data_IF_725401122227
#
_entry.id   IF_725401122227
#
_cell.length_a   1.000
_cell.length_b   1.000
_cell.length_c   1.000
_cell.angle_alpha   90.00
_cell.angle_beta   90.00
_cell.angle_gamma   90.00
#
_symmetry.space_group_name_H-M   'P 1'
#
loop_
_entity.id
_entity.type
_entity.pdbx_description
1 polymer ?
#
# COMPACT_ATOMS: atom_id res chain seq x y z
N UNK A 1 -4.95 -63.77 -29.20
CA UNK A 1 -5.74 -63.91 -30.48
C UNK A 1 -4.70 -63.04 -30.75
N UNK A 2 -4.16 -63.44 -32.29
CA UNK A 2 -3.28 -62.52 -33.32
C UNK A 2 -3.10 -61.11 -32.90
N UNK A 3 -1.87 -60.16 -33.46
CA UNK A 3 -0.82 -60.31 -34.06
C UNK A 3 0.28 -59.39 -34.31
N UNK A 4 1.43 -59.46 -33.95
CA UNK A 4 2.52 -59.33 -34.99
C UNK A 4 2.61 -57.31 -35.50
N UNK A 5 4.03 -57.02 -35.40
CA UNK A 5 4.42 -56.52 -36.33
C UNK A 5 4.92 -54.65 -35.88
N UNK A 6 6.47 -54.31 -35.52
CA UNK A 6 7.34 -54.16 -36.26
C UNK A 6 7.88 -53.07 -36.93
N UNK A 7 8.66 -52.05 -36.19
CA UNK A 7 9.66 -51.50 -37.65
C UNK A 7 9.82 -50.05 -36.88
N UNK A 8 11.06 -49.48 -36.87
CA UNK A 8 11.99 -48.55 -37.40
C UNK A 8 12.26 -47.15 -37.26
N UNK A 9 13.37 -46.78 -36.31
CA UNK A 9 14.57 -46.09 -36.81
C UNK A 9 14.23 -44.97 -37.91
N UNK A 10 14.22 -43.74 -37.38
CA UNK A 10 15.23 -42.53 -38.31
C UNK A 10 16.13 -41.58 -37.54
N UNK A 11 17.16 -41.67 -37.78
CA UNK A 11 18.34 -41.00 -37.38
C UNK A 11 18.38 -39.75 -38.40
N UNK A 12 18.31 -38.32 -38.34
CA UNK A 12 18.73 -37.89 -38.71
C UNK A 12 19.98 -37.00 -38.43
N UNK A 13 21.28 -36.86 -38.78
CA UNK A 13 22.56 -35.95 -38.02
C UNK A 13 22.60 -34.45 -39.28
N UNK A 14 22.67 -33.43 -38.83
CA UNK A 14 23.54 -32.69 -39.62
C UNK A 14 24.34 -32.11 -38.42
N UNK A 15 25.63 -31.68 -39.45
CA UNK A 15 26.96 -31.07 -38.90
C UNK A 15 27.02 -29.85 -39.68
N UNK A 16 27.79 -28.79 -39.38
CA UNK A 16 28.53 -28.17 -39.85
C UNK A 16 27.95 -26.69 -40.40
N UNK A 17 28.60 -25.02 -40.24
CA UNK A 17 29.84 -25.13 -40.43
C UNK A 17 30.33 -23.63 -39.30
N UNK A 18 31.77 -23.43 -39.45
CA UNK A 18 32.12 -22.50 -38.56
C UNK A 18 32.25 -21.12 -39.59
N UNK A 19 32.21 -19.98 -39.34
CA UNK A 19 33.43 -18.89 -40.25
C UNK A 19 33.36 -17.50 -39.32
N UNK A 20 34.77 -17.32 -38.82
CA UNK A 20 35.66 -16.17 -38.16
C UNK A 20 35.54 -14.87 -39.32
N UNK A 21 35.82 -13.89 -38.68
CA UNK A 21 36.04 -12.62 -39.38
C UNK A 21 35.80 -11.32 -38.87
N UNK A 22 36.96 -10.84 -38.55
CA UNK A 22 37.84 -9.47 -38.19
C UNK A 22 37.72 -8.59 -39.14
N UNK A 23 37.78 -7.37 -38.97
CA UNK A 23 38.16 -6.45 -39.42
C UNK A 23 38.45 -4.93 -38.75
N UNK A 24 39.56 -4.70 -38.69
CA UNK A 24 39.91 -3.22 -37.93
C UNK A 24 39.17 -2.63 -39.33
N UNK A 25 39.60 -0.47 -39.09
CA UNK A 25 40.61 0.25 -39.17
C UNK A 25 39.83 1.64 -39.70
N UNK A 26 40.24 2.44 -38.93
CA UNK A 26 40.81 4.09 -39.43
C UNK A 26 40.00 5.05 -39.93
N UNK A 27 40.33 6.29 -39.54
CA UNK A 27 40.11 7.39 -40.18
C UNK A 27 39.81 8.36 -39.67
N UNK A 28 40.95 9.56 -39.25
CA UNK A 28 40.62 10.90 -39.21
C UNK A 28 40.56 11.79 -40.43
N UNK A 29 39.79 13.12 -39.93
CA UNK A 29 40.41 13.82 -40.74
C UNK A 29 39.57 15.27 -40.44
N UNK A 30 40.80 16.30 -40.31
CA UNK A 30 40.49 17.88 -39.81
C UNK A 30 40.04 18.73 -41.00
N UNK A 31 39.36 19.65 -40.96
CA UNK A 31 39.55 20.59 -41.81
C UNK A 31 39.02 22.24 -40.72
N UNK A 32 39.93 22.65 -40.74
CA UNK A 32 40.03 24.19 -40.20
C UNK A 32 39.17 25.32 -41.68
N UNK A 33 38.45 25.96 -41.10
CA UNK A 33 38.84 27.38 -42.11
C UNK A 33 38.49 28.57 -41.15
N UNK A 34 39.34 29.14 -41.10
CA UNK A 34 38.84 30.88 -40.30
C UNK A 34 38.34 31.88 -41.81
N UNK A 35 37.58 32.18 -40.80
CA UNK A 35 37.06 33.61 -41.84
C UNK A 35 37.33 34.84 -40.60
N UNK A 36 37.02 36.04 -41.29
CA UNK A 36 37.68 37.09 -40.63
C UNK A 36 36.53 38.01 -39.47
N UNK A 37 36.89 38.58 -38.97
CA UNK A 37 36.45 39.60 -37.76
C UNK A 37 35.40 40.56 -38.84
N UNK A 38 34.72 41.08 -38.35
CA UNK A 38 34.27 42.18 -38.81
C UNK A 38 33.20 42.57 -36.95
N UNK A 39 33.65 44.05 -36.49
CA UNK A 39 33.18 44.71 -35.63
C UNK A 39 31.91 45.00 -35.87
N UNK A 40 30.85 45.39 -35.16
CA UNK A 40 29.62 46.16 -34.78
C UNK A 40 28.96 45.09 -34.02
N UNK A 41 27.90 45.55 -33.14
CA UNK A 41 27.64 46.56 -32.76
C UNK A 41 26.48 46.19 -31.13
N UNK A 42 26.32 47.18 -30.95
CA UNK A 42 25.58 47.08 -29.18
C UNK A 42 24.99 45.82 -28.71
N UNK A 43 25.36 44.69 -27.75
CA UNK A 43 25.44 44.11 -27.32
C UNK A 43 24.31 44.55 -26.11
N UNK A 44 22.85 44.61 -26.16
CA UNK A 44 21.81 44.51 -25.29
C UNK A 44 21.88 43.20 -24.94
N UNK A 45 22.16 43.25 -23.26
CA UNK A 45 22.21 42.03 -22.40
C UNK A 45 20.61 41.78 -22.82
N UNK A 46 20.18 40.47 -22.54
CA UNK A 46 18.83 40.16 -22.38
C UNK A 46 18.21 40.13 -21.11
N UNK A 47 17.84 40.96 -21.08
CA UNK A 47 17.46 40.59 -19.72
C UNK A 47 16.72 39.31 -19.32
N UNK A 48 17.26 38.96 -18.13
CA UNK A 48 17.11 37.40 -17.82
C UNK A 48 15.42 37.39 -17.50
N UNK A 49 14.57 37.41 -17.70
CA UNK A 49 12.59 36.80 -18.14
C UNK A 49 12.95 35.85 -16.86
N UNK A 50 13.41 35.78 -15.80
CA UNK A 50 13.17 34.17 -14.90
C UNK A 50 11.78 33.57 -15.53
N UNK A 51 12.33 32.67 -16.41
CA UNK A 51 10.89 32.28 -16.46
C UNK A 51 10.32 31.58 -15.10
N UNK A 52 9.11 32.09 -14.98
CA UNK A 52 8.50 31.34 -13.67
C UNK A 52 8.41 30.29 -14.64
N UNK A 53 8.76 29.01 -13.89
CA UNK A 53 8.58 27.56 -14.24
C UNK A 53 7.08 27.48 -13.59
N UNK A 54 5.95 27.61 -14.39
CA UNK A 54 4.61 27.13 -14.02
C UNK A 54 4.67 25.91 -12.93
N UNK A 55 4.79 25.86 -11.69
CA UNK A 55 4.54 24.71 -10.93
C UNK A 55 2.86 23.86 -11.48
N UNK A 56 2.54 22.76 -11.97
CA UNK A 56 1.77 22.22 -12.00
C UNK A 56 1.77 21.23 -11.13
N UNK A 57 0.13 20.99 -10.54
CA UNK A 57 -0.19 20.05 -9.75
C UNK A 57 -1.36 19.57 -10.63
N UNK A 58 -1.29 17.77 -10.32
CA UNK A 58 -2.24 17.23 -11.50
C UNK A 58 -3.32 18.01 -12.93
N UNK A 59 -1.93 18.80 -13.19
CA UNK A 59 -2.19 19.07 -14.77
C UNK A 59 -2.62 20.42 -14.51
N UNK A 60 -2.79 21.11 -13.32
CA UNK A 60 -3.54 22.44 -13.06
C UNK A 60 -1.96 23.48 -12.35
N UNK A 61 -2.15 24.90 -12.24
CA UNK A 61 -1.40 25.42 -12.27
C UNK A 61 -1.70 25.85 -10.48
N UNK A 62 -0.39 25.58 -9.66
CA UNK A 62 -0.73 25.22 -8.18
C UNK A 62 -1.25 26.97 -7.24
N UNK A 63 -0.99 27.97 -7.96
CA UNK A 63 -1.85 29.13 -7.86
C UNK A 63 -3.40 29.06 -8.20
N UNK A 64 -3.90 28.17 -8.88
CA UNK A 64 -5.83 27.56 -8.53
C UNK A 64 -6.21 27.32 -7.11
N UNK A 65 -5.23 26.57 -6.38
CA UNK A 65 -5.56 25.91 -5.20
C UNK A 65 -5.40 27.61 -3.99
N UNK A 66 -6.53 27.20 -3.31
CA UNK A 66 -6.17 27.86 -1.76
C UNK A 66 -5.23 27.29 -1.10
N UNK A 67 -4.94 26.04 -0.79
CA UNK A 67 -3.86 25.28 0.29
C UNK A 67 -3.44 24.06 -0.55
N UNK A 68 -2.44 24.10 -0.85
CA UNK A 68 -1.29 22.85 -1.43
C UNK A 68 -0.53 22.38 0.40
N UNK A 69 -0.58 21.09 0.16
CA UNK A 69 0.35 21.15 1.25
C UNK A 69 0.81 19.97 0.83
N UNK A 70 2.47 19.19 0.71
CA UNK A 70 3.26 18.60 -0.24
C UNK A 70 3.41 17.53 1.31
N UNK A 71 3.51 16.28 0.76
CA UNK A 71 4.67 15.16 1.79
C UNK A 71 5.62 14.40 1.31
N UNK A 72 6.78 14.71 2.16
CA UNK A 72 8.02 13.75 1.68
C UNK A 72 7.73 12.88 1.19
N UNK A 73 8.67 11.55 0.21
CA UNK A 73 8.44 10.27 -0.01
C UNK A 73 9.31 9.94 0.94
N UNK A 74 9.02 8.87 1.39
CA UNK A 74 9.45 8.19 2.66
C UNK A 74 11.30 8.11 2.27
N UNK A 75 11.86 8.13 3.71
CA UNK A 75 13.38 8.04 3.13
C UNK A 75 13.26 6.61 3.61
N UNK A 76 14.83 6.33 2.57
CA UNK A 76 15.43 5.18 2.25
C UNK A 76 14.75 4.51 1.20
N UNK A 77 14.65 2.83 0.94
CA UNK A 77 13.59 1.90 0.27
C UNK A 77 12.21 2.71 0.35
N UNK A 78 11.58 1.97 -0.68
CA UNK A 78 10.13 2.20 -0.45
C UNK A 78 9.81 0.67 0.03
N UNK A 79 10.36 -0.54 0.27
CA UNK A 79 10.51 -1.73 0.79
C UNK A 79 10.38 -1.41 1.98
N UNK A 80 11.06 -0.75 2.48
CA UNK A 80 11.46 -0.88 3.55
C UNK A 80 10.63 0.43 3.99
N UNK A 81 9.81 1.39 3.74
CA UNK A 81 8.58 1.82 4.05
C UNK A 81 7.09 1.07 4.45
N UNK A 82 6.88 0.48 3.29
CA UNK A 82 6.23 -0.49 3.37
C UNK A 82 6.24 -1.63 4.13
N UNK A 83 7.15 -1.77 5.17
CA UNK A 83 7.55 -2.97 6.23
C UNK A 83 7.31 -2.28 7.21
N UNK A 84 8.06 -1.04 7.27
CA UNK A 84 7.71 -0.12 8.66
C UNK A 84 6.46 0.39 8.98
N UNK A 85 5.61 0.53 8.17
CA UNK A 85 4.07 1.01 7.89
C UNK A 85 3.20 -0.43 8.69
N UNK A 86 3.50 -1.83 8.23
CA UNK A 86 3.36 -3.31 8.44
C UNK A 86 3.30 -3.18 9.94
N UNK A 87 4.52 -3.08 10.48
CA UNK A 87 4.91 -3.18 11.67
C UNK A 87 4.09 -1.89 12.62
N UNK A 88 3.85 -1.03 12.34
CA UNK A 88 3.37 0.21 12.93
C UNK A 88 1.96 -0.33 13.27
N UNK A 89 1.11 -0.82 11.87
CA UNK A 89 -0.34 -1.39 12.38
C UNK A 89 -0.27 -2.78 13.39
N UNK A 90 0.77 -3.46 13.10
CA UNK A 90 1.16 -4.58 14.37
C UNK A 90 1.72 -4.49 15.81
N UNK A 91 2.04 -2.61 15.99
CA UNK A 91 2.51 -2.54 16.97
C UNK A 91 1.54 -1.31 18.21
N UNK A 92 0.31 -1.28 17.49
CA UNK A 92 -0.45 -0.36 18.32
C UNK A 92 -0.67 -1.21 19.57
N UNK A 93 -0.28 -0.49 20.96
CA UNK A 93 -1.35 -0.91 21.98
C UNK A 93 -2.14 -0.36 22.05
N UNK A 94 -3.36 -1.11 22.82
CA UNK A 94 -4.37 -0.71 22.71
C UNK A 94 -5.24 -1.64 24.23
N UNK A 95 -6.05 -1.02 25.23
CA UNK A 95 -7.22 -1.90 25.81
C UNK A 95 -8.49 -2.31 25.58
N UNK A 96 -9.27 -3.29 25.68
CA UNK A 96 -10.52 -3.47 25.63
C UNK A 96 -12.01 -2.97 26.63
N UNK A 97 -12.44 -2.03 26.04
CA UNK A 97 -13.43 -1.68 27.08
C UNK A 97 -14.58 -2.22 27.14
N UNK A 98 -14.80 -2.97 26.42
CA UNK A 98 -16.27 -3.92 26.04
C UNK A 98 -15.99 -5.19 25.73
N UNK A 99 -16.78 -6.49 26.21
CA UNK A 99 -16.37 -7.93 25.33
C UNK A 99 -16.78 -7.33 24.06
N UNK A 100 -16.20 -7.67 23.06
CA UNK A 100 -16.97 -7.83 21.67
C UNK A 100 -16.29 -9.29 21.03
N UNK A 101 -17.07 -9.77 20.64
CA UNK A 101 -16.65 -10.77 19.26
C UNK A 101 -17.09 -10.78 18.32
N UNK A 102 -16.03 -10.83 17.39
CA UNK A 102 -15.86 -10.78 15.94
C UNK A 102 -16.36 -12.32 15.21
N UNK A 103 -17.92 -12.42 14.90
CA UNK A 103 -18.01 -14.24 14.16
C UNK A 103 -18.61 -13.64 12.87
N UNK A 104 -18.02 -14.34 11.53
CA UNK A 104 -18.50 -14.25 10.31
C UNK A 104 -18.18 -15.76 9.77
N UNK A 105 -19.10 -16.17 9.30
CA UNK A 105 -19.42 -17.45 8.72
C UNK A 105 -18.80 -17.36 7.16
N UNK A 106 -17.76 -17.18 6.92
CA UNK A 106 -17.54 -17.40 5.43
C UNK A 106 -16.92 -18.53 5.27
N UNK A 107 -18.13 -19.64 4.12
CA UNK A 107 -17.84 -20.18 3.71
C UNK A 107 -17.26 -21.38 4.05
N UNK A 108 -16.58 -21.94 5.96
CA UNK A 108 -15.44 -23.00 6.16
C UNK A 108 -14.57 -22.56 6.76
N UNK A 109 -14.25 -20.81 6.95
CA UNK A 109 -13.03 -20.45 8.15
C UNK A 109 -13.60 -19.76 9.04
N UNK A 110 -14.92 -19.96 9.60
CA UNK A 110 -15.42 -19.25 11.37
C UNK A 110 -14.54 -18.72 11.64
N UNK A 111 -14.46 -17.62 11.54
CA UNK A 111 -13.66 -16.21 11.97
C UNK A 111 -14.55 -16.41 13.30
N UNK A 112 -13.62 -16.79 14.70
CA UNK A 112 -14.00 -16.92 16.00
C UNK A 112 -13.09 -16.04 17.14
N UNK A 113 -12.82 -14.76 17.13
CA UNK A 113 -12.29 -14.13 17.75
C UNK A 113 -12.82 -13.12 19.00
N UNK A 114 -12.42 -13.35 19.84
CA UNK A 114 -12.93 -12.59 21.13
C UNK A 114 -11.94 -11.55 21.71
N UNK A 115 -12.63 -10.79 21.91
CA UNK A 115 -12.19 -9.02 22.25
C UNK A 115 -12.36 -9.09 23.92
N UNK A 116 -11.85 -9.55 24.79
CA UNK A 116 -12.32 -9.46 26.35
C UNK A 116 -12.21 -8.07 27.12
N UNK A 117 -13.18 -7.58 27.76
CA UNK A 117 -13.05 -6.12 28.64
C UNK A 117 -11.95 -6.27 29.43
N UNK A 118 -11.03 -5.03 29.32
CA UNK A 118 -9.82 -4.93 30.40
C UNK A 118 -8.77 -5.72 29.95
N UNK A 119 -8.69 -6.89 28.99
CA UNK A 119 -7.22 -7.36 28.63
C UNK A 119 -6.87 -6.36 27.50
N UNK A 120 -5.25 -6.53 27.45
CA UNK A 120 -4.42 -5.85 26.91
C UNK A 120 -4.32 -6.13 25.42
N UNK A 121 -4.01 -6.04 24.34
CA UNK A 121 -3.99 -6.08 22.83
C UNK A 121 -2.85 -5.30 22.40
N UNK A 122 -2.57 -5.88 21.09
CA UNK A 122 -1.48 -4.99 20.84
C UNK A 122 -1.46 -5.18 18.79
N UNK A 123 -1.46 -4.79 17.99
CA UNK A 123 -1.69 -4.33 16.68
C UNK A 123 -3.41 -4.13 16.94
N UNK A 124 -3.22 -3.61 15.24
CA UNK A 124 -5.01 -3.75 14.94
C UNK A 124 -5.75 -4.62 14.69
N UNK A 125 -7.18 -4.72 15.40
CA UNK A 125 -7.80 -5.88 15.35
C UNK A 125 -7.94 -6.50 13.58
N UNK A 126 -8.50 -8.04 13.31
CA UNK A 126 -8.63 -8.55 12.59
C UNK A 126 -9.71 -8.50 11.74
N UNK A 127 -10.37 -7.32 10.89
CA UNK A 127 -11.91 -7.22 10.21
C UNK A 127 -11.37 -6.49 9.32
N UNK A 128 -12.64 -6.28 8.15
CA UNK A 128 -13.06 -6.25 7.16
C UNK A 128 -13.12 -4.47 6.94
N UNK A 129 -12.70 -3.53 7.76
CA UNK A 129 -13.23 -2.14 7.69
C UNK A 129 -11.73 -1.67 6.96
N UNK A 130 -10.38 -2.08 7.15
CA UNK A 130 -9.41 -1.54 6.06
C UNK A 130 -9.03 -0.62 6.71
N UNK A 131 -8.99 -0.14 8.27
CA UNK A 131 -9.07 0.77 8.70
C UNK A 131 -7.37 1.07 8.88
N UNK A 132 -6.78 2.29 8.72
CA UNK A 132 -5.25 2.75 9.03
C UNK A 132 -4.92 2.39 10.21
N UNK A 133 -3.32 2.89 10.46
CA UNK A 133 -2.95 2.66 12.06
C UNK A 133 -3.42 3.94 12.34
N UNK A 134 -3.51 5.57 11.69
CA UNK A 134 -4.24 6.76 12.32
C UNK A 134 -5.42 6.63 12.85
N UNK A 135 -6.37 5.91 11.90
CA UNK A 135 -7.84 6.07 12.17
C UNK A 135 -8.25 4.72 13.15
N UNK A 136 -7.34 3.92 13.33
CA UNK A 136 -7.00 3.11 14.59
C UNK A 136 -6.86 3.94 15.91
N UNK A 137 -5.84 4.80 15.87
CA UNK A 137 -5.56 5.35 16.87
C UNK A 137 -6.33 6.78 17.30
N UNK A 138 -6.56 7.15 16.65
CA UNK A 138 -8.05 7.83 16.95
C UNK A 138 -9.45 7.75 17.25
N UNK A 139 -9.29 6.32 17.10
CA UNK A 139 -10.58 5.66 17.54
C UNK A 139 -10.41 4.87 18.66
N UNK A 140 -9.03 5.41 19.60
CA UNK A 140 -8.85 4.80 21.10
C UNK A 140 -8.80 6.37 21.76
N UNK A 141 -9.68 5.95 22.71
CA UNK A 141 -9.55 7.16 24.12
C UNK A 141 -9.24 7.09 25.05
N UNK A 142 -7.94 7.75 25.15
CA UNK A 142 -7.06 7.21 26.57
C UNK A 142 -6.25 5.71 26.38
N UNK A 143 -5.74 5.40 25.03
CA UNK A 143 -4.96 4.02 24.80
C UNK A 143 -6.75 2.63 24.93
N UNK A 144 -8.02 2.88 25.05
CA UNK A 144 -8.84 2.27 25.06
C UNK A 144 -9.43 2.13 23.76
N UNK A 145 -9.77 1.20 22.94
CA UNK A 145 -10.86 1.03 22.09
C UNK A 145 -12.54 0.08 22.59
N UNK A 146 -13.53 0.83 22.06
CA UNK A 146 -15.03 0.75 22.67
C UNK A 146 -14.99 0.37 21.04
N UNK A 147 -15.26 -1.17 20.51
CA UNK A 147 -16.09 -1.28 19.52
C UNK A 147 -17.67 -1.02 19.64
N UNK A 148 -18.43 -0.81 18.81
CA UNK A 148 -19.44 -0.37 18.36
C UNK A 148 -20.79 -1.38 18.44
N UNK A 149 -19.87 -2.68 17.56
CA UNK A 149 -20.46 -3.64 16.66
C UNK A 149 -19.84 -4.75 16.95
N UNK A 150 -20.42 -6.03 16.97
CA UNK A 150 -19.88 -7.43 16.78
C UNK A 150 -19.76 -7.66 15.29
N UNK A 151 -19.87 -7.32 14.87
CA UNK A 151 -19.91 -7.59 12.62
C UNK A 151 -18.71 -6.77 12.45
N UNK A 152 -17.92 -7.91 11.80
CA UNK A 152 -16.93 -7.92 11.51
C UNK A 152 -16.42 -6.97 10.39
N UNK A 153 -17.77 -6.34 9.59
CA UNK A 153 -17.32 -4.99 8.74
C UNK A 153 -17.61 -3.92 9.64
N UNK A 154 -17.90 -3.85 10.66
CA UNK A 154 -18.13 -2.71 11.65
C UNK A 154 -16.99 -2.42 12.79
N UNK A 155 -15.93 -3.13 12.74
CA UNK A 155 -15.13 -3.30 13.36
C UNK A 155 -13.69 -2.74 13.17
N UNK A 156 -12.97 -1.23 13.19
CA UNK A 156 -12.04 -0.80 12.99
C UNK A 156 -10.72 -2.27 13.19
N UNK A 157 -10.17 -2.20 11.90
CA UNK A 157 -9.56 -3.13 12.17
C UNK A 157 -9.05 -3.41 10.42
N UNK A 158 -8.24 -4.54 10.30
CA UNK A 158 -7.54 -4.96 8.97
C UNK A 158 -7.61 -6.12 8.82
N UNK A 159 -7.46 -6.46 7.37
CA UNK A 159 -7.42 -8.09 7.10
C UNK A 159 -6.11 -8.28 6.63
N UNK A 160 -5.72 -9.88 6.25
CA UNK A 160 -4.57 -9.75 5.83
C UNK A 160 -3.93 -9.55 4.23
N UNK A 161 -5.23 -9.22 3.47
CA UNK A 161 -4.65 -8.16 2.28
C UNK A 161 -4.62 -6.41 2.51
N UNK A 162 -6.12 -6.03 3.30
CA UNK A 162 -6.19 -4.74 3.55
C UNK A 162 -4.54 -4.08 4.07
N UNK A 163 -4.78 -4.84 5.02
CA UNK A 163 -3.13 -4.63 5.81
C UNK A 163 -1.88 -4.07 4.63
N UNK A 164 -1.52 -4.77 3.69
CA UNK A 164 -0.88 -5.33 2.65
C UNK A 164 -0.97 -3.91 2.22
N UNK A 165 -2.15 -3.79 1.74
CA UNK A 165 -2.66 -2.43 0.92
C UNK A 165 -2.19 -1.02 1.33
N UNK A 166 -2.62 -1.05 2.75
CA UNK A 166 -2.80 0.44 3.07
C UNK A 166 -1.01 0.43 3.77
N UNK A 167 -0.25 -0.39 3.73
CA UNK A 167 0.85 -0.67 3.54
C UNK A 167 1.52 -0.13 2.33
N UNK A 168 1.46 -0.84 1.05
CA UNK A 168 1.66 0.07 -0.04
C UNK A 168 1.27 1.20 -0.57
N UNK A 169 0.07 1.73 0.09
CA UNK A 169 -0.50 2.93 -0.59
C UNK A 169 0.98 4.06 0.39
N UNK A 170 1.49 3.78 1.41
CA UNK A 170 2.45 4.67 1.30
C UNK A 170 3.48 4.73 0.30
N UNK A 171 3.64 4.46 -0.56
CA UNK A 171 4.48 4.25 -1.47
C UNK A 171 3.44 4.29 -3.14
N UNK A 172 2.75 3.76 -3.21
CA UNK A 172 1.91 3.60 -4.84
C UNK A 172 0.54 3.68 -4.51
N UNK A 173 0.16 5.03 -4.67
CA UNK A 173 -1.47 5.39 -4.13
C UNK A 173 -2.32 4.81 -5.17
N UNK A 174 -1.94 4.49 -6.46
CA UNK A 174 -3.09 4.05 -7.14
C UNK A 174 -3.33 1.87 -7.24
N UNK A 175 -2.76 1.87 -6.26
CA UNK A 175 -2.87 0.52 -5.95
C UNK A 175 -4.14 0.01 -4.93
N UNK A 176 -4.85 -0.55 -5.63
CA UNK A 176 -6.39 -0.71 -5.13
C UNK A 176 -6.76 -2.44 -5.82
N UNK A 177 -7.15 -2.90 -4.54
CA UNK A 177 -7.55 -4.45 -4.68
C UNK A 177 -8.35 -5.23 -3.16
N UNK A 178 -8.55 -6.42 -3.27
CA UNK A 178 -8.83 -7.27 -2.56
C UNK A 178 -7.80 -8.60 -2.70
N UNK A 179 -8.01 -9.91 -1.73
CA UNK A 179 -7.11 -10.68 -1.97
C UNK A 179 -7.29 -11.65 -3.20
N UNK A 180 -8.65 -11.48 -3.99
CA UNK A 180 -8.49 -11.55 -5.33
C UNK A 180 -7.78 -11.72 -6.24
N UNK A 181 -7.52 -10.15 -6.18
CA UNK A 181 -6.78 -9.40 -7.34
C UNK A 181 -4.95 -9.43 -7.05
N UNK A 182 -4.55 -10.41 -6.11
CA UNK A 182 -3.66 -10.44 -5.65
C UNK A 182 -2.67 -11.54 -6.48
N UNK A 183 -3.90 -12.29 -6.94
CA UNK A 183 -2.72 -13.60 -7.87
C UNK A 183 -2.63 -13.52 -9.27
N UNK A 184 -0.70 -14.12 -9.14
CA UNK A 184 -0.55 -13.82 -11.07
C UNK A 184 -1.62 -14.88 -11.39
N UNK A 185 -1.88 -14.05 -12.81
CA UNK A 185 -2.63 -14.57 -13.88
C UNK A 185 -4.46 -14.25 -13.29
N UNK A 186 -4.72 -13.84 -12.16
CA UNK A 186 -6.53 -13.46 -11.47
C UNK A 186 -5.83 -11.65 -11.88
N UNK A 187 -4.76 -11.12 -11.80
CA UNK A 187 -4.27 -9.50 -11.79
C UNK A 187 -5.23 -8.77 -12.40
N UNK A 188 -6.37 -8.68 -11.07
CA UNK A 188 -7.38 -7.05 -11.92
C UNK A 188 -6.18 -6.08 -11.96
N UNK A 189 -6.30 -5.69 -13.71
CA UNK A 189 -5.30 -4.67 -13.87
C UNK A 189 -5.31 -3.31 -12.55
N UNK A 190 -5.65 -3.29 -11.96
CA UNK A 190 -5.54 -2.79 -10.45
C UNK A 190 -4.66 -2.62 -9.48
N UNK A 191 -4.23 -4.17 -9.40
CA UNK A 191 -3.04 -4.65 -8.60
C UNK A 191 -1.48 -4.61 -8.56
N UNK A 192 -1.21 -4.31 -9.87
CA UNK A 192 0.68 -4.04 -10.74
C UNK A 192 1.37 -4.95 -9.63
N UNK A 193 0.84 -6.22 -9.13
CA UNK A 193 1.79 -7.61 -8.64
C UNK A 193 2.25 -8.10 -9.85
N UNK A 194 3.08 -8.59 -9.53
CA UNK A 194 4.45 -9.45 -10.83
C UNK A 194 4.78 -10.61 -10.45
N UNK A 195 5.13 -11.53 -10.85
CA UNK A 195 5.82 -12.50 -10.20
C UNK A 195 6.81 -12.35 -9.88
N UNK A 196 7.38 -12.81 -8.80
CA UNK A 196 8.69 -13.14 -7.92
C UNK A 196 9.74 -14.07 -7.98
N UNK A 197 10.25 -13.94 -9.39
CA UNK A 197 11.17 -15.03 -10.13
C UNK A 197 10.36 -15.29 -11.28
N UNK A 198 11.24 -16.74 -11.85
CA UNK A 198 10.84 -17.64 -13.03
C UNK A 198 10.17 -18.61 -12.60
N UNK A 199 8.77 -18.43 -12.91
CA UNK A 199 7.31 -19.99 -12.48
C UNK A 199 6.43 -19.17 -13.27
N UNK A 200 6.23 -20.61 -13.70
CA UNK A 200 4.67 -20.56 -14.86
C UNK A 200 3.11 -20.24 -14.01
N UNK A 201 2.47 -19.43 -14.89
CA UNK A 201 1.52 -18.76 -14.32
C UNK A 201 0.26 -19.68 -15.16
N UNK A 202 -0.16 -20.27 -14.76
CA UNK A 202 -1.40 -21.13 -16.06
C UNK A 202 -2.84 -20.45 -16.54
N UNK A 203 -3.44 -20.39 -17.54
CA UNK A 203 -4.21 -19.31 -17.96
C UNK A 203 -5.69 -19.48 -17.13
N UNK A 204 -6.08 -20.57 -16.89
CA UNK A 204 -6.92 -20.55 -15.61
C UNK A 204 -6.65 -20.65 -14.50
N UNK A 205 -7.34 -19.78 -13.40
CA UNK A 205 -6.60 -20.05 -12.18
C UNK A 205 -7.68 -19.76 -11.08
N UNK A 206 -8.03 -20.59 -10.68
CA UNK A 206 -8.75 -20.90 -9.28
C UNK A 206 -7.86 -21.04 -7.48
N UNK A 207 -6.55 -21.71 -8.21
CA UNK A 207 -5.72 -21.80 -6.62
C UNK A 207 -4.19 -21.92 -7.01
N UNK A 208 -3.90 -20.99 -6.08
CA UNK A 208 -2.11 -21.03 -6.17
C UNK A 208 -1.70 -22.19 -6.11
N UNK A 209 -2.40 -23.33 -5.53
CA UNK A 209 -2.06 -24.91 -5.88
C UNK A 209 -2.03 -25.11 -7.17
N UNK A 210 -2.22 -24.91 -8.17
CA UNK A 210 -2.67 -24.55 -9.23
C UNK A 210 -0.85 -24.42 -10.35
N UNK A 211 -0.65 -23.36 -9.94
CA UNK A 211 0.91 -22.45 -10.01
C UNK A 211 1.84 -23.82 -9.63
N UNK A 212 1.49 -24.16 -8.23
CA UNK A 212 2.93 -24.69 -7.05
C UNK A 212 2.47 -26.50 -8.24
N UNK A 213 1.80 -26.72 -8.76
CA UNK A 213 1.82 -28.34 -9.28
C UNK A 213 2.27 -27.97 -10.82
N UNK A 214 2.08 -26.77 -11.39
CA UNK A 214 2.45 -26.71 -12.74
C UNK A 214 3.88 -26.58 -12.76
N UNK A 215 4.92 -26.04 -11.67
CA UNK A 215 6.23 -25.85 -11.20
C UNK A 215 6.55 -27.07 -10.38
N UNK A 216 8.15 -27.01 -10.74
CA UNK A 216 8.67 -28.10 -10.10
C UNK A 216 9.31 -27.58 -8.85
N UNK A 217 9.27 -28.31 -7.87
CA UNK A 217 9.39 -27.69 -6.18
C UNK A 217 10.90 -26.67 -6.32
N UNK A 218 11.44 -27.12 -7.38
CA UNK A 218 12.91 -26.58 -7.66
C UNK A 218 12.70 -25.35 -7.50
N UNK A 219 12.05 -25.17 -8.70
CA UNK A 219 12.00 -24.23 -10.04
C UNK A 219 10.60 -22.79 -8.47
N UNK A 220 9.92 -23.63 -7.54
CA UNK A 220 9.50 -22.97 -7.23
C UNK A 220 10.39 -22.30 -5.86
N UNK A 221 11.39 -23.04 -5.71
CA UNK A 221 12.64 -22.52 -4.20
C UNK A 221 13.67 -21.66 -4.99
N UNK A 222 13.89 -21.48 -6.42
CA UNK A 222 14.63 -20.19 -6.92
C UNK A 222 13.90 -18.96 -6.89
N UNK A 223 12.61 -19.32 -6.83
CA UNK A 223 11.54 -17.94 -6.80
C UNK A 223 11.73 -17.42 -5.64
N UNK A 224 11.26 -18.56 -4.66
CA UNK A 224 11.26 -18.44 -3.01
C UNK A 224 12.82 -17.23 -2.66
N UNK A 225 13.84 -17.83 -3.32
CA UNK A 225 15.27 -17.25 -2.81
C UNK A 225 15.37 -15.78 -3.87
N UNK A 226 14.71 -15.56 -4.70
CA UNK A 226 14.38 -13.55 -4.89
C UNK A 226 13.50 -12.91 -3.90
N UNK A 227 12.81 -13.34 -3.10
CA UNK A 227 12.27 -12.54 -2.11
C UNK A 227 12.74 -11.45 -1.52
N UNK A 228 12.46 -10.16 -1.74
CA UNK A 228 13.22 -9.37 -1.13
C UNK A 228 12.12 -8.57 0.47
N UNK A 229 12.65 -7.86 1.05
CA UNK A 229 11.66 -7.00 1.79
C UNK A 229 10.61 -6.84 0.84
N UNK A 230 9.40 -6.56 1.58
CA UNK A 230 8.86 -5.87 1.01
C UNK A 230 8.11 -6.66 -0.16
N UNK A 231 8.31 -7.60 -0.92
CA UNK A 231 7.74 -8.58 -1.26
C UNK A 231 6.55 -9.61 -0.46
N UNK A 232 5.52 -10.26 -1.27
CA UNK A 232 4.52 -10.59 -0.82
C UNK A 232 4.44 -12.52 -0.93
N UNK A 233 3.89 -12.86 -0.07
CA UNK A 233 3.77 -14.59 -0.41
C UNK A 233 1.81 -14.44 -0.41
N UNK A 234 1.66 -15.15 -1.35
CA UNK A 234 0.01 -15.12 -1.50
C UNK A 234 -0.35 -16.50 -1.51
N UNK A 235 -1.60 -16.92 -0.93
CA UNK A 235 -2.73 -18.15 -1.34
C UNK A 235 -3.86 -17.86 -1.17
N UNK A 236 -4.55 -18.68 -2.17
CA UNK A 236 -5.79 -18.42 -2.82
C UNK A 236 -6.02 -20.11 -2.92
N UNK A 237 -7.46 -20.36 -2.62
CA UNK A 237 -8.21 -21.80 -3.02
C UNK A 237 -9.90 -21.30 -2.99
N UNK A 238 -10.50 -20.63 -4.03
CA UNK A 238 -11.38 -20.13 -4.41
C UNK A 238 -12.73 -20.73 -4.21
N UNK A 239 -12.44 -22.32 -4.24
CA UNK A 239 -13.14 -23.45 -4.14
C UNK A 239 -13.77 -23.77 -2.97
N UNK A 240 -12.77 -23.26 -1.56
CA UNK A 240 -12.50 -23.10 -0.40
C UNK A 240 -13.35 -21.83 0.42
N UNK A 241 -13.84 -20.63 -0.93
CA UNK A 241 -13.06 -19.35 -0.20
C UNK A 241 -12.28 -18.95 1.00
N UNK A 242 -11.00 -19.69 0.08
CA UNK A 242 -9.32 -19.73 0.94
C UNK A 242 -8.67 -18.16 0.44
N UNK A 243 -8.52 -17.43 1.55
CA UNK A 243 -7.38 -16.82 0.40
C UNK A 243 -6.23 -16.05 2.06
N UNK A 244 -4.89 -15.71 1.71
CA UNK A 244 -3.87 -15.32 2.63
C UNK A 244 -2.80 -14.97 1.84
N UNK A 245 -2.63 -13.87 2.93
CA UNK A 245 -1.62 -13.02 2.23
C UNK A 245 -0.69 -12.73 3.43
N UNK A 246 0.64 -12.65 3.39
CA UNK A 246 1.68 -12.11 3.81
C UNK A 246 2.98 -11.10 3.71
N UNK A 247 3.51 -10.15 4.16
CA UNK A 247 4.22 -9.59 3.36
C UNK A 247 5.65 -10.31 4.07
N UNK A 248 6.57 -9.92 3.53
CA UNK A 248 8.15 -10.14 3.49
C UNK A 248 9.01 -9.24 4.56
N UNK A 249 9.32 -9.41 5.34
CA UNK A 249 9.92 -8.19 6.67
C UNK A 249 11.34 -8.25 6.41
N UNK A 250 11.96 -9.32 5.65
CA UNK A 250 13.81 -9.63 5.58
C UNK A 250 13.88 -10.49 3.81
N UNK A 251 14.75 -9.70 3.27
CA UNK A 251 15.57 -10.81 2.37
C UNK A 251 15.55 -12.51 2.80
N UNK A 252 14.94 -13.24 2.14
CA UNK A 252 14.94 -14.81 1.62
C UNK A 252 16.42 -15.20 2.07
N UNK A 253 16.11 -16.12 3.17
CA UNK A 253 17.22 -16.63 4.12
C UNK A 253 17.51 -18.07 2.99
N UNK A 254 18.77 -18.19 1.90
CA UNK A 254 18.93 -19.54 1.65
C UNK A 254 20.38 -19.97 1.64
N UNK A 255 19.93 -21.17 1.88
CA UNK A 255 20.92 -21.98 2.17
C UNK A 255 21.13 -23.37 1.40
N UNK A 256 21.99 -23.87 0.56
CA UNK A 256 22.35 -24.24 -0.24
C UNK A 256 23.03 -25.67 -0.04
N UNK A 257 23.20 -26.80 -0.21
CA UNK A 257 23.42 -28.14 -0.01
C UNK A 257 24.64 -28.07 -0.66
N UNK A 258 25.92 -28.95 -0.98
CA UNK A 258 27.19 -29.39 -1.17
C UNK A 258 27.09 -29.37 -2.58
N UNK A 259 25.77 -29.94 -3.33
CA UNK A 259 25.69 -29.88 -4.51
C UNK A 259 24.85 -28.73 -5.43
N UNK A 260 25.04 -27.36 -4.53
CA UNK A 260 24.54 -26.26 -5.32
C UNK A 260 23.36 -26.31 -5.41
N UNK A 261 22.35 -27.06 -4.18
CA UNK A 261 20.70 -27.21 -4.42
C UNK A 261 20.27 -26.46 -3.32
N UNK A 262 19.32 -25.68 -3.37
CA UNK A 262 18.23 -25.05 -2.42
C UNK A 262 18.12 -26.30 -0.80
N UNK A 263 18.15 -26.27 0.02
CA UNK A 263 17.69 -26.53 0.87
C UNK A 263 16.28 -26.18 1.77
N UNK A 264 15.19 -26.34 1.40
CA UNK A 264 13.88 -26.03 1.23
C UNK A 264 13.46 -26.18 2.61
N UNK A 265 14.04 -26.77 3.24
CA UNK A 265 13.83 -27.32 5.02
C UNK A 265 14.46 -26.52 5.75
N UNK A 266 15.55 -25.97 5.45
CA UNK A 266 15.89 -25.01 6.11
C UNK A 266 16.20 -23.31 5.22
N UNK A 267 16.18 -22.78 4.44
CA UNK A 267 16.01 -21.94 3.48
C UNK A 267 14.59 -21.54 3.74
N UNK A 268 14.35 -20.38 4.33
CA UNK A 268 13.17 -19.52 5.04
C UNK A 268 12.64 -18.17 4.12
N UNK A 269 11.52 -17.25 4.86
CA UNK A 269 11.34 -16.23 5.00
C UNK A 269 10.89 -15.92 5.97
N UNK A 270 11.40 -14.44 5.97
CA UNK A 270 10.69 -14.25 7.39
C UNK A 270 9.34 -13.29 6.83
N UNK A 271 8.09 -13.06 7.75
CA UNK A 271 6.89 -12.04 7.42
C UNK A 271 6.40 -11.88 8.67
N UNK A 272 5.33 -10.88 7.93
CA UNK A 272 4.21 -9.94 9.01
C UNK A 272 2.91 -10.64 8.20
N UNK A 273 2.41 -10.70 9.38
CA UNK A 273 0.52 -10.95 9.16
C UNK A 273 -0.36 -11.08 9.77
N UNK A 274 -1.66 -10.29 9.19
CA UNK A 274 -2.90 -10.28 10.24
C UNK A 274 -3.35 -11.85 10.35
N UNK A 275 -4.20 -12.66 11.30
CA UNK A 275 -4.92 -14.08 11.08
C UNK A 275 -5.88 -13.86 12.05
N UNK A 276 -6.64 -14.77 11.80
CA UNK A 276 -7.69 -14.54 12.28
C UNK A 276 -7.86 -15.57 14.09
N UNK A 277 -6.43 -15.26 14.55
CA UNK A 277 -6.39 -16.48 15.88
C UNK A 277 -5.32 -15.46 15.94
N UNK A 278 -5.11 -15.95 17.20
CA UNK A 278 -4.11 -14.92 18.75
C UNK A 278 -3.25 -15.61 18.55
N UNK A 279 -2.08 -14.89 18.51
CA UNK A 279 -0.67 -15.54 18.65
C UNK A 279 -0.57 -16.05 20.01
N UNK A 280 -0.15 -17.51 20.00
CA UNK A 280 -0.23 -18.23 20.82
C UNK A 280 1.15 -18.61 21.43
N UNK A 281 2.17 -17.99 20.59
CA UNK A 281 3.99 -18.13 20.32
C UNK A 281 3.98 -16.37 22.02
N UNK A 282 2.88 -15.98 21.90
CA UNK A 282 3.20 -14.72 22.78
C UNK A 282 3.19 -15.09 24.16
N UNK A 283 4.10 -14.43 25.29
CA UNK A 283 4.49 -15.32 26.24
C UNK A 283 3.98 -13.55 27.33
N UNK A 284 4.34 -12.58 26.92
CA UNK A 284 4.32 -11.11 28.16
C UNK A 284 3.00 -10.74 28.05
N UNK A 285 1.86 -11.54 28.04
CA UNK A 285 0.37 -11.95 28.54
C UNK A 285 -0.48 -10.73 27.95
N UNK A 286 -0.11 -10.16 26.81
CA UNK A 286 -0.85 -9.06 26.10
C UNK A 286 -1.34 -10.14 24.43
N UNK A 287 -2.21 -9.79 24.29
CA UNK A 287 -2.85 -10.86 23.32
C UNK A 287 -2.37 -9.75 21.57
N UNK A 288 -2.76 -10.50 20.54
CA UNK A 288 -2.16 -9.76 19.39
C UNK A 288 -3.06 -11.01 18.10
N UNK A 289 -3.69 -9.93 16.74
CA UNK A 289 -3.97 -11.14 15.45
C UNK A 289 -2.81 -10.85 14.84
N UNK A 290 -1.97 -10.35 15.19
CA UNK A 290 -0.36 -10.10 14.11
C UNK A 290 0.44 -10.89 14.56
N UNK A 291 1.03 -12.25 13.43
CA UNK A 291 2.22 -12.59 13.58
C UNK A 291 3.23 -11.85 12.78
N UNK A 292 4.01 -11.38 14.32
CA UNK A 292 5.81 -10.80 13.22
C UNK A 292 6.47 -11.41 13.53
N UNK A 293 7.42 -10.86 12.73
CA UNK A 293 8.86 -11.95 12.04
C UNK A 293 8.93 -13.35 12.12
N UNK A 294 7.69 -13.91 11.63
CA UNK A 294 7.69 -15.27 11.86
C UNK A 294 8.26 -15.93 10.46
N UNK A 295 8.50 -16.96 10.79
CA UNK A 295 9.44 -18.22 9.86
C UNK A 295 8.89 -18.71 9.31
N UNK A 296 9.12 -19.14 8.14
CA UNK A 296 8.32 -20.28 6.83
C UNK A 296 9.25 -20.83 6.13
N UNK A 297 9.67 -22.12 6.36
CA UNK A 297 10.44 -22.91 5.64
C UNK A 297 10.15 -22.71 3.65
N UNK A 298 11.04 -22.76 2.87
CA UNK A 298 10.31 -23.26 1.89
C UNK A 298 9.18 -24.00 1.67
N UNK A 299 9.54 -25.21 2.07
CA UNK A 299 9.33 -27.01 1.80
C UNK A 299 7.58 -26.35 2.58
N UNK A 300 7.23 -25.63 3.78
CA UNK A 300 6.22 -25.11 4.01
C UNK A 300 5.24 -24.21 3.17
N UNK A 301 6.20 -23.36 2.65
CA UNK A 301 5.06 -22.47 1.68
C UNK A 301 4.62 -23.33 0.52
N UNK A 302 5.57 -24.30 0.08
CA UNK A 302 5.12 -25.37 -1.06
C UNK A 302 3.53 -25.84 -0.53
N UNK A 303 3.80 -26.88 -0.03
CA UNK A 303 2.86 -27.91 1.01
C UNK A 303 1.75 -27.02 1.54
N UNK A 304 2.00 -24.95 1.46
CA UNK A 304 0.66 -24.83 1.79
C UNK A 304 0.28 -23.74 1.01
N UNK A 305 0.44 -24.35 -0.60
CA UNK A 305 0.40 -23.35 -1.74
C UNK A 305 0.68 -22.24 -1.74
N UNK A 306 1.42 -21.20 -0.94
CA UNK A 306 2.00 -20.04 -1.12
C UNK A 306 3.03 -19.77 -2.38
N UNK A 307 2.62 -18.56 -3.01
CA UNK A 307 3.23 -18.12 -4.76
C UNK A 307 4.43 -16.72 -4.02
N UNK A 308 5.45 -16.84 -4.57
CA UNK A 308 6.18 -15.68 -4.27
C UNK A 308 5.76 -14.47 -5.23
N UNK A 309 5.02 -13.02 -5.17
CA UNK A 309 4.72 -11.92 -5.72
C UNK A 309 5.98 -10.79 -5.62
N UNK A 310 6.04 -9.69 -6.30
CA UNK A 310 6.72 -8.34 -5.82
C UNK A 310 5.64 -7.36 -6.84
N UNK A 311 5.93 -6.15 -6.29
CA UNK A 311 5.31 -5.25 -7.29
C UNK A 311 5.82 -4.03 -8.03
N UNK A 312 5.42 -3.55 -9.27
CA UNK A 312 5.72 -2.88 -10.39
C UNK A 312 6.44 -1.90 -9.96
N UNK A 313 5.97 -0.76 -8.83
CA UNK A 313 6.40 0.25 -7.85
C UNK A 313 8.07 0.54 -7.14
N UNK A 314 8.35 -1.15 -6.96
CA UNK A 314 9.67 -1.34 -6.69
C UNK A 314 10.87 -1.12 -7.36
N UNK A 315 10.39 -1.00 -8.84
CA UNK A 315 11.34 -1.14 -9.90
C UNK A 315 11.21 0.05 -10.97
N UNK A 316 10.94 1.07 -9.89
CA UNK A 316 10.49 2.70 -10.51
C UNK A 316 11.26 3.03 -9.82
N UNK A 317 12.21 4.37 -11.07
CA UNK A 317 13.07 5.16 -9.97
C UNK A 317 12.13 6.08 -9.19
N UNK A 318 13.01 6.48 -7.85
CA UNK A 318 12.26 7.57 -7.27
C UNK A 318 11.80 8.58 -7.28
N UNK A 319 12.80 9.53 -8.79
CA UNK A 319 12.42 10.59 -9.36
C UNK A 319 11.03 9.94 -9.59
N UNK A 320 10.82 9.33 -10.60
CA UNK A 320 9.35 9.01 -11.72
C UNK A 320 8.08 9.23 -10.24
N UNK A 321 8.29 9.07 -9.01
CA UNK A 321 7.29 9.38 -8.30
C UNK A 321 6.77 10.81 -7.94
N UNK A 322 5.66 10.72 -8.03
CA UNK A 322 5.08 12.21 -7.57
C UNK A 322 5.17 11.65 -6.47
N UNK A 323 5.71 13.67 -5.56
CA UNK A 323 5.32 13.19 -4.16
C UNK A 323 3.83 13.13 -3.47
N UNK A 324 3.30 13.18 -2.60
CA UNK A 324 1.91 13.16 -1.95
C UNK A 324 1.40 14.23 -1.66
N UNK A 325 0.35 14.62 -2.10
CA UNK A 325 -0.32 16.18 -1.95
C UNK A 325 -1.46 16.22 -0.94
N UNK A 326 -2.07 16.85 -0.43
CA UNK A 326 -3.33 17.52 -0.23
C UNK A 326 -3.68 18.88 -0.59
N UNK A 327 -4.31 19.33 -1.27
CA UNK A 327 -5.15 20.51 -1.84
C UNK A 327 -6.27 20.63 -1.13
N UNK A 328 -6.49 21.94 -1.20
CA UNK A 328 -7.96 22.41 -0.73
C UNK A 328 -8.37 23.75 -2.16
N UNK A 329 -9.72 23.26 -2.34
CA UNK A 329 -9.71 24.01 -3.92
C UNK A 329 -10.04 25.65 -3.77
N UNK A 330 -10.70 25.91 -2.34
CA UNK A 330 -11.15 27.35 -1.75
C UNK A 330 -11.31 28.11 -0.84
N UNK A 331 -10.95 29.17 -0.33
CA UNK A 331 -10.76 29.41 0.82
C UNK A 331 -12.39 28.94 1.94
N UNK A 332 -12.17 28.70 2.87
CA UNK A 332 -13.73 28.68 3.53
C UNK A 332 -13.43 29.70 4.50
N UNK A 333 -14.88 30.49 4.14
CA UNK A 333 -15.54 31.80 5.30
C UNK A 333 -15.69 31.37 6.32
N UNK A 334 -15.87 32.17 7.44
CA UNK A 334 -16.75 32.34 8.52
C UNK A 334 -18.29 32.39 8.49
N UNK A 335 -18.45 32.77 7.13
CA UNK A 335 -20.18 32.58 6.99
C UNK A 335 -20.47 31.52 6.22
N UNK A 336 -19.33 30.35 5.59
CA UNK A 336 -20.11 29.40 5.25
C UNK A 336 -20.21 28.19 6.25
N UNK A 337 -19.34 28.53 7.60
CA UNK A 337 -19.20 27.54 8.67
C UNK A 337 -20.27 27.85 9.55
N UNK A 338 -20.62 28.86 9.91
CA UNK A 338 -22.06 29.71 10.74
C UNK A 338 -23.57 28.96 9.62
N UNK A 339 -23.15 28.88 8.15
CA UNK A 339 -24.54 27.99 7.69
C UNK A 339 -24.31 26.70 7.45
N UNK A 340 -23.68 26.06 7.82
CA UNK A 340 -23.06 24.80 8.04
C UNK A 340 -22.97 24.53 6.51
N UNK A 341 -22.31 25.04 4.82
CA UNK A 341 -22.84 24.87 3.96
C UNK A 341 -20.78 25.23 3.18
N UNK A 342 -19.97 24.37 3.86
CA UNK A 342 -18.69 24.28 3.18
C UNK A 342 -18.55 24.45 1.52
N UNK A 343 -18.26 25.39 1.13
CA UNK A 343 -18.58 24.95 -0.39
C UNK A 343 -17.17 24.91 -1.23
N UNK A 344 -16.27 23.56 -0.41
CA UNK A 344 -14.70 23.61 -0.88
C UNK A 344 -14.83 21.80 -1.20
N UNK A 345 -13.47 21.55 -1.93
CA UNK A 345 -12.85 19.87 -2.26
C UNK A 345 -11.91 20.34 -1.61
N UNK A 346 -11.38 18.87 -0.99
CA UNK A 346 -9.91 18.49 -0.63
C UNK A 346 -9.74 17.67 -1.75
N UNK A 347 -8.57 17.90 -2.25
CA UNK A 347 -7.97 16.87 -3.46
C UNK A 347 -6.84 16.40 -3.29
N UNK A 348 -6.14 15.10 -4.01
CA UNK A 348 -4.80 14.35 -3.37
C UNK A 348 -4.60 13.49 -4.81
N UNK A 349 -3.56 13.02 -4.94
CA UNK A 349 -2.42 12.12 -5.82
C UNK A 349 -2.60 10.75 -4.95
N UNK A 350 -2.70 10.80 -3.59
CA UNK A 350 -3.14 9.60 -2.64
C UNK A 350 -4.50 9.38 -2.19
N UNK A 351 -5.05 8.13 -2.05
CA UNK A 351 -6.48 8.21 -0.96
C UNK A 351 -6.58 8.40 0.02
N UNK A 352 -7.34 9.78 0.47
CA UNK A 352 -8.12 10.48 1.16
C UNK A 352 -8.64 9.96 2.36
N UNK A 353 -7.95 9.26 3.33
CA UNK A 353 -8.42 8.56 4.35
C UNK A 353 -9.38 9.15 5.41
N UNK A 354 -9.39 10.33 5.44
CA UNK A 354 -10.47 10.61 6.60
C UNK A 354 -10.03 12.45 6.18
N UNK A 355 -11.36 13.33 6.32
CA UNK A 355 -11.72 14.60 6.53
C UNK A 355 -12.28 14.59 7.71
N UNK A 356 -11.38 15.46 9.18
CA UNK A 356 -12.13 15.88 9.80
C UNK A 356 -12.70 17.43 9.44
N UNK A 357 -13.63 18.07 10.51
CA UNK A 357 -13.95 19.30 10.83
C UNK A 357 -14.15 19.59 12.38
N UNK A 358 -13.06 20.18 12.87
CA UNK A 358 -13.15 20.39 14.01
C UNK A 358 -13.55 21.87 14.49
N UNK A 359 -14.38 21.79 15.75
CA UNK A 359 -14.68 23.11 16.06
C UNK A 359 -14.26 23.05 17.55
N UNK A 360 -13.34 24.14 17.56
CA UNK A 360 -12.78 24.67 18.90
C UNK A 360 -14.02 25.53 19.80
N UNK A 361 -13.92 26.20 21.01
CA UNK A 361 -14.14 27.22 21.56
C UNK A 361 -13.01 27.98 21.70
N UNK A 362 -12.83 29.36 21.97
CA UNK A 362 -11.88 29.86 22.27
C UNK A 362 -10.61 30.12 23.14
N UNK A 363 -10.94 28.76 24.35
CA UNK A 363 -10.38 28.59 25.21
C UNK A 363 -9.33 26.91 24.79
N UNK A 364 -9.62 26.93 23.16
CA UNK A 364 -8.93 25.72 22.50
C UNK A 364 -9.52 24.59 22.94
N UNK A 365 -10.85 24.35 23.66
CA UNK A 365 -11.35 23.06 23.79
C UNK A 365 -12.40 22.64 22.68
N UNK A 366 -11.80 21.27 22.04
CA UNK A 366 -12.82 20.50 20.87
C UNK A 366 -14.14 20.14 21.63
N UNK A 367 -15.07 20.96 21.13
CA UNK A 367 -16.53 21.25 21.28
C UNK A 367 -17.33 20.22 20.19
N UNK A 368 -16.63 20.35 19.22
CA UNK A 368 -17.22 19.39 18.29
C UNK A 368 -16.53 18.99 17.08
N UNK A 369 -16.25 17.53 16.52
CA UNK A 369 -15.89 16.99 15.79
C UNK A 369 -16.84 16.38 14.99
N UNK A 370 -16.84 16.41 13.43
CA UNK A 370 -17.69 15.68 12.49
C UNK A 370 -16.59 15.46 11.49
N UNK A 371 -16.56 13.76 11.69
CA UNK A 371 -15.67 13.36 10.50
C UNK A 371 -16.76 13.20 9.47
N UNK A 372 -16.39 13.68 8.27
CA UNK A 372 -17.30 13.40 6.63
C UNK A 372 -17.10 12.18 5.93
N UNK A 373 -15.63 11.44 5.94
CA UNK A 373 -16.01 10.17 5.15
C UNK A 373 -14.93 9.37 6.13
N UNK A 374 -15.35 8.17 6.68
CA UNK A 374 -14.87 6.66 7.22
C UNK A 374 -14.12 5.83 6.01
N UNK A 375 -12.87 6.34 5.57
CA UNK A 375 -12.94 4.92 4.44
C UNK A 375 -13.16 5.19 3.31
N UNK A 376 -13.38 6.37 2.31
CA UNK A 376 -13.36 6.68 1.35
C UNK A 376 -12.03 6.88 0.86
N UNK A 377 -11.71 5.92 -0.07
CA UNK A 377 -10.64 5.05 -0.99
C UNK A 377 -10.40 6.33 -2.12
N UNK A 378 -10.95 7.94 -2.01
CA UNK A 378 -11.16 8.67 -2.72
C UNK A 378 -9.86 9.43 -3.19
N UNK A 379 -10.05 10.36 -4.33
CA UNK A 379 -8.59 11.31 -4.39
C UNK A 379 -9.14 12.56 -4.46
N UNK A 380 -10.88 12.40 -4.12
CA UNK A 380 -11.34 13.94 -4.18
C UNK A 380 -13.00 14.06 -3.81
N UNK A 381 -12.53 14.68 -2.00
CA UNK A 381 -13.59 14.22 -1.36
C UNK A 381 -14.66 16.05 -1.46
N UNK A 382 -15.69 15.63 -1.65
CA UNK A 382 -16.47 17.25 -1.87
C UNK A 382 -17.42 17.59 -0.91
N UNK A 383 -17.10 19.01 0.20
CA UNK A 383 -17.68 19.42 1.16
C UNK A 383 -19.35 19.93 0.92
N UNK A 384 -19.38 19.99 -0.24
CA UNK A 384 -20.49 20.80 -0.63
C UNK A 384 -21.95 20.08 0.59
N UNK A 385 -22.30 19.17 0.95
CA UNK A 385 -23.70 18.97 1.50
C UNK A 385 -23.46 19.55 2.83
N UNK A 386 -24.81 20.05 2.90
CA UNK A 386 -24.97 20.95 4.67
C UNK A 386 -24.74 19.82 5.78
N UNK A 387 -23.40 20.30 6.14
CA UNK A 387 -23.05 20.18 7.69
C UNK A 387 -24.02 20.82 8.53
N UNK A 388 -25.45 20.72 8.79
CA UNK A 388 -26.04 21.07 9.47
C UNK A 388 -25.99 20.91 10.45
N UNK A 389 -25.15 19.87 11.25
CA UNK A 389 -24.87 19.47 12.49
C UNK A 389 -23.59 20.75 12.88
N UNK A 390 -22.29 20.84 12.08
CA UNK A 390 -21.77 21.09 12.82
C UNK A 390 -21.52 22.68 13.86
N UNK A 391 -22.54 23.76 12.91
CA UNK A 391 -22.52 25.55 13.38
C UNK A 391 -23.78 25.02 14.16
N UNK A 392 -24.63 24.15 13.98
CA UNK A 392 -26.08 24.62 14.72
C UNK A 392 -26.14 24.27 15.91
N UNK A 393 -26.89 25.20 16.83
CA UNK A 393 -26.86 24.86 18.20
C UNK A 393 -25.63 25.58 18.70
N UNK A 394 -24.73 25.93 18.19
CA UNK A 394 -23.95 26.39 19.12
C UNK A 394 -24.40 27.94 19.98
N UNK A 395 -23.98 28.09 21.38
CA UNK A 395 -23.80 28.91 21.96
C UNK A 395 -23.56 30.53 21.46
N UNK A 396 -23.95 31.61 21.92
CA UNK A 396 -22.90 32.36 21.06
C UNK A 396 -21.57 32.53 21.68
N UNK A 397 -20.51 33.10 21.07
CA UNK A 397 -19.16 32.89 21.58
C UNK A 397 -18.62 33.17 20.12
N UNK A 398 -17.45 33.17 20.62
CA UNK A 398 -15.90 32.67 19.35
C UNK A 398 -15.31 31.66 19.47
N UNK A 399 -15.27 30.95 18.47
CA UNK A 399 -15.07 29.64 17.78
C UNK A 399 -13.85 29.12 16.91
N UNK A 400 -13.35 28.74 16.75
CA UNK A 400 -11.88 28.29 15.75
C UNK A 400 -12.66 26.74 15.10
N UNK A 401 -12.66 27.52 13.62
CA UNK A 401 -13.12 26.15 12.83
C UNK A 401 -11.43 25.94 12.12
N UNK A 402 -11.31 24.27 12.28
CA UNK A 402 -10.00 23.50 11.57
C UNK A 402 -10.81 22.35 10.65
N UNK A 403 -10.32 22.71 9.22
CA UNK A 403 -10.38 21.48 8.40
C UNK A 403 -9.07 20.38 9.38
N UNK A 404 -8.88 19.20 8.72
CA UNK A 404 -7.79 18.43 8.87
C UNK A 404 -8.04 17.30 7.63
N UNK A 405 -7.01 17.37 7.06
CA UNK A 405 -7.17 15.75 6.32
C UNK A 405 -5.88 14.60 6.21
N UNK A 406 -6.17 13.87 5.83
CA UNK A 406 -5.14 13.04 6.21
C UNK A 406 -5.07 11.57 4.91
N UNK A 407 -3.93 11.68 4.58
CA UNK A 407 -3.14 10.67 3.87
C UNK A 407 -2.85 9.27 4.46
N UNK A 408 -2.06 8.52 3.81
CA UNK A 408 -1.27 7.03 4.18
C UNK A 408 -0.13 7.94 4.68
N UNK A 409 0.35 8.49 4.26
CA UNK A 409 1.85 9.49 4.59
C UNK A 409 1.86 10.31 5.62
N UNK A 410 0.26 10.75 6.28
CA UNK A 410 -0.04 11.24 7.71
C UNK A 410 -0.99 12.50 7.02
N UNK A 411 -1.24 13.74 7.78
CA UNK A 411 -2.41 14.69 7.59
C UNK A 411 -1.58 16.32 7.60
N UNK A 412 -2.80 16.87 7.08
CA UNK A 412 -2.30 18.63 7.02
C UNK A 412 -3.48 19.21 7.31
N UNK A 413 -3.59 20.32 8.65
CA UNK A 413 -4.69 21.54 8.77
C UNK A 413 -4.79 22.48 7.33
N UNK A 414 -5.62 21.86 6.45
CA UNK A 414 -5.71 22.56 5.13
C UNK A 414 -6.36 23.72 5.53
N UNK A 415 -7.57 24.03 6.30
CA UNK A 415 -8.06 25.56 6.46
C UNK A 415 -7.86 25.93 8.79
N UNK A 416 -7.51 26.73 9.07
CA UNK A 416 -7.95 27.43 10.18
C UNK A 416 -9.12 28.48 9.92
N UNK A 417 -10.01 28.72 10.70
CA UNK A 417 -11.02 30.00 10.62
C UNK A 417 -11.15 30.52 11.82
N UNK A 418 -11.52 31.41 12.04
CA UNK A 418 -11.80 31.95 13.61
C UNK A 418 -12.73 32.99 13.29
N UNK A 419 -14.50 32.59 13.95
CA UNK A 419 -15.56 32.95 13.62
C UNK A 419 -16.47 33.19 14.94
N UNK A 420 -17.03 34.38 14.69
CA UNK A 420 -18.24 34.63 16.46
C UNK A 420 -20.12 33.65 15.86
N UNK A 421 -20.62 33.65 16.78
CA UNK A 421 -21.76 32.51 16.62
C UNK A 421 -22.19 34.25 17.57
N UNK A 422 -23.58 34.58 16.47
CA UNK A 422 -24.05 36.30 17.17
C UNK A 422 -25.22 35.85 17.64
#
# INVERSE_FOLDING_TARGET
MKKILFCLLVLVLVVSFASCGNNDGVGDEVNETHYEAETNDETKVPEETEAETEITIGGKNINDYYKVVQFDLPEGSFRDAVVAHMREQASIEWVCSETFGITEDFNSWGIHLQFKKGEKYVGIPYADTKVSAEQFRQALVDGTYTCQSDKWKDVYGVQCVSSIYNSIQQVAPNVHGTTYNMTPGIVSFEFRGIICGQYEVPKSLRKTQEIIDTNSGDVMCEAYAQLKKGDVIIMQDLDRGAAHTRLVVEDAVVLRNAAGKINKGRSYVQTIEQTNSFDAQRTDGVKTTWYVDHKYSFDKLIQTNYVPITFEIYNKDRSECEAPYLLLDKEITPKQIAMGVIGSNVESNFPIRYVYLDLYSKDGKLVKREMKFDMADEFKVILRKPSTALASNLEKGEYTFVLTAGIARGSAELARVDFTVE
#
